data_IF_388317584170
#
_entry.id   IF_388317584170
#
_cell.length_a   1.000
_cell.length_b   1.000
_cell.length_c   1.000
_cell.angle_alpha   90.00
_cell.angle_beta   90.00
_cell.angle_gamma   90.00
#
_symmetry.space_group_name_H-M   'P 1'
#
loop_
_entity.id
_entity.type
_entity.pdbx_description
1 polymer ?
#
# COMPACT_ATOMS: atom_id res chain seq x y z
N UNK A 1 -13.07 56.46 45.35
CA UNK A 1 -12.31 56.07 44.55
C UNK A 1 -12.05 54.63 43.81
N UNK A 2 -12.60 53.95 44.21
CA UNK A 2 -12.15 52.40 43.99
C UNK A 2 -13.09 51.50 42.70
N UNK A 3 -13.93 51.96 41.97
CA UNK A 3 -14.72 51.31 40.88
C UNK A 3 -14.02 51.52 40.08
N UNK A 4 -13.90 53.00 39.27
CA UNK A 4 -12.99 52.93 38.17
C UNK A 4 -11.23 51.78 37.59
N UNK A 5 -10.64 52.10 39.15
CA UNK A 5 -9.69 51.12 38.94
C UNK A 5 -9.68 49.65 38.42
N UNK A 6 -10.89 49.22 39.08
CA UNK A 6 -11.15 47.50 38.84
C UNK A 6 -11.61 47.52 37.95
N UNK A 7 -12.48 48.20 36.77
CA UNK A 7 -12.90 48.51 35.54
C UNK A 7 -11.64 48.71 34.49
N UNK A 8 -10.50 49.69 34.48
CA UNK A 8 -9.12 49.50 34.10
C UNK A 8 -8.88 48.39 33.54
N UNK A 9 -8.24 47.61 34.83
CA UNK A 9 -7.76 46.19 35.06
C UNK A 9 -8.71 45.48 34.49
N UNK A 10 -9.86 44.76 34.70
CA UNK A 10 -10.54 44.27 33.62
C UNK A 10 -10.42 44.67 31.92
N UNK A 11 -10.56 45.57 31.83
CA UNK A 11 -10.35 45.93 30.00
C UNK A 11 -8.95 45.67 29.62
N UNK A 12 -7.83 46.01 30.96
CA UNK A 12 -6.34 45.60 30.28
C UNK A 12 -6.77 43.69 30.04
N UNK A 13 -6.99 43.28 31.03
CA UNK A 13 -7.24 41.68 31.18
C UNK A 13 -7.98 41.08 29.75
N UNK A 14 -8.86 41.91 29.67
CA UNK A 14 -9.53 41.34 28.05
C UNK A 14 -8.93 41.60 27.36
N UNK A 15 -8.25 42.89 26.86
CA UNK A 15 -7.43 43.72 26.02
C UNK A 15 -5.97 42.57 25.50
N UNK A 16 -5.48 42.26 26.50
CA UNK A 16 -4.24 41.26 26.37
C UNK A 16 -4.94 39.59 26.03
N UNK A 17 -5.80 39.43 26.30
CA UNK A 17 -6.03 37.68 26.19
C UNK A 17 -6.29 38.46 24.66
N UNK A 18 -6.86 38.86 24.21
CA UNK A 18 -7.33 39.65 22.71
C UNK A 18 -6.02 39.34 21.79
N UNK A 19 -5.16 39.85 22.42
CA UNK A 19 -3.73 40.02 21.76
C UNK A 19 -3.43 38.75 21.86
N UNK A 20 -3.14 38.26 22.69
CA UNK A 20 -2.82 36.73 23.16
C UNK A 20 -3.66 36.07 21.90
N UNK A 21 -5.05 35.95 21.89
CA UNK A 21 -5.95 34.76 20.79
C UNK A 21 -5.58 35.55 18.92
N UNK A 22 -5.64 37.00 18.92
CA UNK A 22 -5.44 36.91 17.66
C UNK A 22 -3.99 37.50 17.05
N UNK A 23 -3.11 37.43 18.50
CA UNK A 23 -1.87 37.83 18.04
C UNK A 23 -0.72 36.37 17.74
N UNK A 24 -1.22 35.54 18.87
CA UNK A 24 -1.03 34.17 18.74
C UNK A 24 -0.81 33.69 17.35
N UNK A 25 -1.56 33.85 16.40
CA UNK A 25 -1.28 33.26 15.53
C UNK A 25 -0.71 33.37 14.38
N UNK A 26 -0.09 34.76 14.49
CA UNK A 26 0.96 35.50 13.90
C UNK A 26 2.60 34.96 14.45
N UNK A 27 2.67 34.24 15.40
CA UNK A 27 3.78 34.27 15.90
C UNK A 27 4.53 32.74 15.34
N UNK A 28 3.91 32.08 14.67
CA UNK A 28 3.91 30.84 13.80
C UNK A 28 4.34 31.50 12.32
N UNK A 29 5.86 32.29 12.49
CA UNK A 29 6.49 32.72 11.38
C UNK A 29 6.87 31.58 10.69
N UNK A 30 6.40 31.88 9.32
CA UNK A 30 7.26 31.39 8.35
C UNK A 30 8.60 31.20 8.06
N UNK A 31 9.55 30.51 8.97
CA UNK A 31 10.72 30.15 8.87
C UNK A 31 10.43 29.06 7.62
N UNK A 32 10.79 29.62 6.11
CA UNK A 32 11.65 28.46 5.03
C UNK A 32 12.92 28.54 5.71
N UNK A 33 12.81 27.58 6.27
CA UNK A 33 14.04 26.51 6.11
C UNK A 33 14.32 26.21 5.15
N UNK A 34 15.32 26.33 4.49
CA UNK A 34 16.06 26.09 2.99
C UNK A 34 16.39 24.80 4.12
N UNK A 35 16.50 23.72 3.98
CA UNK A 35 17.04 22.69 3.92
C UNK A 35 19.09 22.82 3.72
N UNK A 36 19.73 22.73 4.62
CA UNK A 36 21.31 22.40 4.00
C UNK A 36 21.14 21.16 3.48
N UNK A 37 22.06 21.31 1.52
CA UNK A 37 21.96 20.09 0.99
C UNK A 37 23.21 19.14 1.87
N UNK A 38 23.29 19.11 2.86
CA UNK A 38 24.02 18.23 3.91
C UNK A 38 23.50 16.72 3.64
N UNK A 39 24.07 16.00 2.68
CA UNK A 39 24.12 14.21 3.15
C UNK A 39 23.99 14.07 3.83
N UNK A 40 22.69 13.80 4.89
CA UNK A 40 22.17 13.59 5.91
C UNK A 40 22.95 11.84 5.49
N UNK A 41 23.79 10.72 6.60
CA UNK A 41 24.05 9.17 6.75
C UNK A 41 22.56 8.29 6.23
N UNK A 42 23.06 8.26 5.16
CA UNK A 42 21.88 7.00 5.00
C UNK A 42 22.21 5.71 5.72
N UNK A 43 21.22 6.26 6.80
CA UNK A 43 21.14 4.92 7.72
C UNK A 43 20.42 3.44 7.44
N UNK A 44 20.36 3.79 6.21
CA UNK A 44 19.61 2.26 4.85
C UNK A 44 21.26 1.49 5.98
N UNK A 45 21.01 0.58 6.65
CA UNK A 45 21.82 -0.90 6.90
C UNK A 45 21.86 -1.57 5.60
N UNK A 46 23.15 -1.18 4.96
CA UNK A 46 23.25 -2.43 3.58
C UNK A 46 22.39 -3.56 3.94
N UNK A 47 21.97 -3.74 3.06
CA UNK A 47 20.85 -4.77 2.49
C UNK A 47 21.65 -6.19 2.95
N UNK A 48 23.21 -6.41 2.81
CA UNK A 48 24.10 -7.57 3.46
C UNK A 48 23.59 -7.60 4.89
N UNK A 49 23.15 -6.99 5.47
CA UNK A 49 23.14 -7.34 6.99
C UNK A 49 21.67 -8.01 7.43
N UNK A 50 20.33 -7.93 6.51
CA UNK A 50 19.52 -8.49 6.77
C UNK A 50 18.96 -9.81 5.81
N UNK A 51 19.91 -10.03 4.90
CA UNK A 51 20.27 -11.38 3.81
C UNK A 51 20.90 -12.55 4.82
N UNK A 52 20.32 -12.76 5.39
CA UNK A 52 21.13 -14.13 6.03
C UNK A 52 20.95 -15.47 4.87
N UNK A 53 22.49 -15.69 4.68
CA UNK A 53 22.68 -16.33 3.73
C UNK A 53 21.72 -17.74 3.53
N UNK A 54 21.12 -18.11 4.34
CA UNK A 54 19.52 -18.71 4.41
C UNK A 54 18.61 -18.35 3.71
N UNK A 55 18.37 -17.06 3.39
CA UNK A 55 16.94 -16.45 3.19
C UNK A 55 17.43 -16.45 1.49
N UNK A 56 18.95 -16.40 0.82
CA UNK A 56 18.51 -16.66 -0.18
C UNK A 56 18.70 -17.98 -0.64
N UNK A 57 18.56 -18.83 0.15
CA UNK A 57 18.72 -20.53 -0.43
C UNK A 57 17.48 -20.68 -1.08
N UNK A 58 17.33 -21.27 -2.36
CA UNK A 58 16.46 -21.72 -2.70
C UNK A 58 15.16 -23.09 -1.89
N UNK A 59 14.17 -22.82 -2.06
CA UNK A 59 13.42 -24.15 -1.16
C UNK A 59 13.97 -25.20 -1.73
N UNK A 60 13.75 -26.27 -0.65
CA UNK A 60 14.60 -27.26 -0.47
C UNK A 60 13.77 -28.23 -1.24
N UNK A 61 12.72 -27.95 -1.61
CA UNK A 61 12.09 -28.44 -3.12
C UNK A 61 13.17 -28.12 -4.29
N UNK A 62 13.82 -27.14 -4.83
CA UNK A 62 14.01 -26.83 -6.05
C UNK A 62 15.68 -27.46 -5.70
N UNK A 63 16.16 -27.44 -4.42
CA UNK A 63 17.62 -28.56 -4.21
C UNK A 63 17.28 -29.67 -4.71
N UNK A 64 16.39 -30.31 -4.42
CA UNK A 64 15.66 -31.91 -4.73
C UNK A 64 15.73 -32.33 -6.32
N UNK A 65 15.27 -31.22 -6.61
CA UNK A 65 14.97 -32.02 -8.21
C UNK A 65 15.41 -31.49 -9.30
N UNK A 66 16.71 -30.66 -8.98
CA UNK A 66 18.20 -30.77 -9.80
C UNK A 66 17.71 -29.50 -10.69
N UNK A 67 18.03 -28.08 -10.69
CA UNK A 67 18.04 -26.93 -11.70
C UNK A 67 18.20 -27.60 -13.17
N UNK A 68 17.63 -28.45 -13.63
CA UNK A 68 17.70 -28.87 -14.98
C UNK A 68 16.55 -28.66 -16.05
N UNK A 69 16.00 -27.57 -17.15
CA UNK A 69 15.00 -27.42 -17.48
C UNK A 69 13.64 -26.92 -17.30
N UNK A 70 13.71 -26.33 -16.00
CA UNK A 70 12.59 -25.78 -16.30
C UNK A 70 12.81 -24.33 -16.93
N UNK A 71 12.53 -23.90 -18.21
CA UNK A 71 11.93 -23.59 -19.60
C UNK A 71 12.79 -21.95 -19.28
N UNK A 72 13.45 -21.82 -19.54
CA UNK A 72 14.29 -20.08 -19.63
C UNK A 72 13.10 -19.61 -20.63
N UNK A 73 12.45 -20.00 -21.03
CA UNK A 73 11.52 -18.76 -21.90
C UNK A 73 10.27 -17.89 -20.77
N UNK A 74 10.11 -18.29 -19.60
CA UNK A 74 9.68 -17.48 -18.86
C UNK A 74 9.53 -16.67 -17.68
N UNK A 75 10.95 -16.70 -18.16
CA UNK A 75 12.06 -15.63 -16.72
C UNK A 75 12.19 -14.32 -17.48
N UNK A 76 11.75 -14.07 -18.47
CA UNK A 76 12.17 -12.97 -19.22
C UNK A 76 11.60 -11.48 -18.83
N UNK A 77 10.19 -11.67 -18.55
CA UNK A 77 9.18 -10.55 -18.04
C UNK A 77 9.62 -10.39 -16.34
N UNK A 78 9.30 -11.22 -15.51
CA UNK A 78 9.81 -11.08 -14.39
C UNK A 78 11.18 -10.07 -13.67
N UNK A 79 12.19 -10.48 -14.65
CA UNK A 79 13.41 -9.18 -14.74
C UNK A 79 13.32 -7.91 -15.14
N UNK A 80 12.19 -7.91 -15.94
CA UNK A 80 11.91 -6.71 -15.90
C UNK A 80 11.37 -5.50 -14.33
N UNK A 81 10.95 -6.30 -13.33
CA UNK A 81 10.44 -5.79 -12.68
C UNK A 81 11.14 -5.41 -11.63
N UNK A 82 12.69 -6.37 -11.69
CA UNK A 82 13.65 -6.02 -10.65
C UNK A 82 14.40 -4.51 -10.59
N UNK A 83 13.70 -4.03 -12.23
CA UNK A 83 14.52 -2.36 -12.16
C UNK A 83 13.59 -1.16 -12.18
N UNK A 84 12.17 -1.94 -11.38
CA UNK A 84 11.24 -0.14 -10.75
C UNK A 84 12.13 -0.17 -9.58
N UNK A 85 12.36 1.28 -9.78
CA UNK A 85 12.69 1.60 -8.06
C UNK A 85 11.18 3.22 -8.45
N UNK A 86 11.44 3.94 -7.08
CA UNK A 86 10.38 5.19 -6.79
C UNK A 86 11.04 6.15 -8.20
N UNK A 87 12.21 6.06 -8.33
CA UNK A 87 13.13 7.44 -8.87
C UNK A 87 12.76 7.32 -10.61
N UNK A 88 12.63 5.69 -11.06
CA UNK A 88 12.27 5.33 -12.51
C UNK A 88 10.97 5.24 -12.83
N UNK A 89 9.86 4.42 -11.86
CA UNK A 89 8.73 3.89 -12.22
C UNK A 89 7.65 4.78 -11.33
N UNK A 90 7.74 5.43 -10.85
CA UNK A 90 7.10 6.61 -9.65
C UNK A 90 6.95 8.40 -10.52
N UNK A 91 6.15 8.60 -11.09
CA UNK A 91 5.96 10.13 -11.84
C UNK A 91 5.62 10.54 -10.20
N UNK A 92 6.94 11.61 -9.54
CA UNK A 92 6.31 12.42 -8.45
C UNK A 92 6.47 13.56 -8.86
N UNK A 93 5.96 14.33 -10.21
CA UNK A 93 5.30 15.86 -10.76
C UNK A 93 3.79 15.53 -10.50
N UNK A 94 3.08 14.41 -9.54
CA UNK A 94 1.64 14.18 -9.66
C UNK A 94 1.33 14.63 -8.50
N UNK A 95 2.81 14.36 -7.71
CA UNK A 95 2.45 14.43 -5.76
C UNK A 95 3.04 15.29 -5.08
N UNK A 96 3.49 17.14 -6.05
CA UNK A 96 4.00 17.66 -5.30
C UNK A 96 3.10 18.50 -4.82
N UNK A 97 1.79 18.84 -4.74
CA UNK A 97 0.93 19.56 -3.76
C UNK A 97 0.46 18.79 -2.75
N UNK A 98 -1.07 17.98 -3.36
CA UNK A 98 -1.44 17.40 -2.13
C UNK A 98 -1.11 16.22 -2.50
N UNK A 99 -1.34 14.88 -1.76
CA UNK A 99 -1.52 13.56 -1.98
C UNK A 99 -2.74 12.75 -1.89
N UNK A 100 -2.99 12.69 -3.82
CA UNK A 100 -4.64 12.38 -3.50
C UNK A 100 -4.61 10.71 -4.55
N UNK A 101 -5.90 9.92 -4.18
CA UNK A 101 -5.61 8.81 -5.13
C UNK A 101 -7.06 8.57 -5.78
N UNK A 102 -7.29 8.34 -6.52
CA UNK A 102 -8.49 8.32 -7.77
C UNK A 102 -8.21 6.60 -7.50
N UNK A 103 -9.80 6.58 -7.83
CA UNK A 103 -10.10 5.29 -7.82
C UNK A 103 -11.08 4.83 -8.88
N UNK A 104 -10.55 3.87 -10.09
CA UNK A 104 -11.62 3.79 -11.32
C UNK A 104 -13.11 3.44 -10.87
N UNK A 105 -13.84 3.65 -11.48
CA UNK A 105 -15.27 4.08 -11.36
C UNK A 105 -15.37 2.55 -11.62
N UNK A 106 -16.48 1.59 -10.93
CA UNK A 106 -17.28 0.28 -10.72
C UNK A 106 -18.14 0.05 -12.23
N UNK A 107 -18.68 1.13 -12.87
CA UNK A 107 -19.34 0.80 -13.80
C UNK A 107 -19.11 0.96 -14.90
N UNK A 108 -20.27 -0.40 -15.65
CA UNK A 108 -19.90 -0.68 -16.70
C UNK A 108 -19.89 0.10 -18.39
N UNK A 109 -19.63 1.26 -18.29
CA UNK A 109 -19.14 2.22 -19.84
C UNK A 109 -17.88 1.87 -19.65
N UNK A 110 -16.88 0.99 -18.75
CA UNK A 110 -15.78 1.11 -18.95
C UNK A 110 -15.13 -0.29 -19.50
N UNK A 111 -16.50 -1.22 -19.22
CA UNK A 111 -16.31 -2.84 -19.69
C UNK A 111 -16.27 -2.92 -21.03
N UNK A 112 -17.45 -1.43 -21.75
CA UNK A 112 -17.35 -1.95 -23.53
C UNK A 112 -18.08 -3.28 -24.08
N UNK A 113 -19.30 -3.27 -23.34
CA UNK A 113 -20.18 -4.83 -23.31
C UNK A 113 -20.24 -5.87 -22.45
N UNK A 114 -18.66 -6.70 -21.78
CA UNK A 114 -18.39 -7.27 -21.24
C UNK A 114 -19.13 -6.70 -19.72
N UNK A 115 -20.31 -8.22 -19.05
CA UNK A 115 -20.63 -7.79 -17.93
C UNK A 115 -19.89 -7.46 -16.76
N UNK A 116 -20.22 -6.57 -15.99
CA UNK A 116 -19.51 -5.61 -15.33
C UNK A 116 -19.50 -6.68 -14.17
N UNK A 117 -18.07 -6.03 -13.44
CA UNK A 117 -17.38 -6.93 -12.11
C UNK A 117 -17.83 -6.55 -11.31
N UNK A 118 -18.61 -7.09 -10.04
CA UNK A 118 -19.20 -6.45 -9.22
C UNK A 118 -17.57 -6.99 -8.08
N UNK A 119 -16.82 -5.98 -7.45
CA UNK A 119 -15.40 -6.57 -6.59
C UNK A 119 -16.27 -7.59 -5.22
N UNK A 120 -15.36 -8.69 -4.94
CA UNK A 120 -15.37 -9.07 -3.88
C UNK A 120 -16.24 -8.28 -2.78
N UNK A 121 -16.56 -9.04 -1.74
CA UNK A 121 -16.59 -8.33 -0.57
C UNK A 121 -15.86 -7.60 0.13
N UNK A 122 -14.89 -8.95 0.51
CA UNK A 122 -12.93 -7.83 0.77
C UNK A 122 -12.17 -6.87 -0.05
N UNK A 123 -12.72 -6.99 -1.07
CA UNK A 123 -11.88 -5.51 -1.84
C UNK A 123 -12.89 -4.48 -1.74
N UNK A 124 -13.78 -4.56 -1.86
CA UNK A 124 -15.21 -3.69 -1.62
C UNK A 124 -14.92 -2.80 -0.63
N UNK A 125 -14.41 -3.89 0.67
CA UNK A 125 -13.37 -3.17 1.89
C UNK A 125 -12.68 -1.82 1.82
N UNK A 126 -11.56 -2.46 0.79
CA UNK A 126 -10.24 -1.68 0.12
C UNK A 126 -11.00 -0.69 -0.29
N UNK A 127 -11.69 -0.65 -1.11
CA UNK A 127 -12.00 0.56 -2.13
C UNK A 127 -12.94 1.31 -1.16
N UNK A 128 -13.57 1.21 -0.17
CA UNK A 128 -14.38 1.61 0.82
C UNK A 128 -13.47 2.25 1.84
N UNK A 129 -12.91 1.70 1.96
CA UNK A 129 -11.58 2.93 3.32
C UNK A 129 -10.68 4.04 2.65
N UNK A 130 -10.84 3.85 1.31
CA UNK A 130 -10.24 4.79 0.42
C UNK A 130 -11.16 5.46 -0.07
N UNK A 131 -12.38 6.03 -0.61
CA UNK A 131 -13.18 6.73 -0.98
C UNK A 131 -13.91 7.64 -0.04
N UNK A 132 -13.81 6.87 1.35
CA UNK A 132 -13.70 7.25 2.64
C UNK A 132 -13.13 8.65 3.10
N UNK A 133 -11.77 8.18 2.60
CA UNK A 133 -10.58 8.64 3.34
C UNK A 133 -10.91 10.51 2.57
N UNK A 134 -9.87 11.06 3.29
CA UNK A 134 -9.57 12.57 2.72
C UNK A 134 -8.56 12.63 1.98
N UNK A 135 -8.08 11.44 1.67
CA UNK A 135 -7.39 11.29 0.36
C UNK A 135 -7.77 10.90 -1.32
N UNK A 136 -8.85 10.60 -1.16
CA UNK A 136 -9.92 10.44 -2.08
C UNK A 136 -10.00 11.58 -2.93
N UNK A 137 -10.25 11.46 -4.69
CA UNK A 137 -10.59 12.40 -5.57
C UNK A 137 -11.35 11.34 -6.65
N UNK A 138 -12.23 12.45 -6.82
CA UNK A 138 -13.05 12.10 -8.19
C UNK A 138 -12.48 12.19 -9.54
N UNK A 139 -11.20 13.92 -9.27
CA UNK A 139 -10.83 14.24 -10.71
C UNK A 139 -9.74 13.13 -11.00
N UNK A 140 -9.20 12.70 -11.80
CA UNK A 140 -7.80 11.96 -12.26
C UNK A 140 -6.73 12.52 -12.31
N UNK A 141 -7.12 14.06 -12.70
CA UNK A 141 -5.96 15.34 -13.31
C UNK A 141 -5.64 15.87 -11.80
N UNK A 142 -5.85 15.07 -10.45
CA UNK A 142 -5.20 15.89 -9.31
C UNK A 142 -4.52 14.46 -8.61
N UNK A 143 -4.63 13.76 -8.95
CA UNK A 143 -4.14 12.37 -8.24
C UNK A 143 -3.12 12.18 -8.39
N UNK A 144 -2.77 11.60 -7.28
CA UNK A 144 -0.93 11.20 -6.90
C UNK A 144 -0.89 9.65 -7.59
N UNK A 145 -2.07 8.89 -7.01
CA UNK A 145 -2.22 7.59 -7.05
C UNK A 145 -3.16 6.91 -7.85
N UNK A 146 -3.17 6.06 -8.13
CA UNK A 146 -4.65 5.32 -8.76
C UNK A 146 -4.48 3.81 -8.13
N UNK A 147 -6.05 3.71 -8.23
CA UNK A 147 -6.40 2.16 -7.45
C UNK A 147 -7.27 1.78 -8.24
N UNK A 148 -7.29 0.80 -9.06
CA UNK A 148 -8.31 -0.14 -9.80
C UNK A 148 -9.42 -0.38 -9.34
N UNK A 149 -10.62 -0.52 -9.92
CA UNK A 149 -11.79 -1.50 -9.47
C UNK A 149 -11.37 -2.38 -10.15
N UNK A 150 -10.74 -3.35 -10.57
CA UNK A 150 -10.30 -4.66 -11.19
C UNK A 150 -10.27 -5.51 -9.99
N UNK A 151 -10.86 -6.33 -9.82
CA UNK A 151 -10.17 -7.06 -8.07
C UNK A 151 -9.38 -8.21 -8.47
N UNK A 152 -8.14 -7.55 -7.77
CA UNK A 152 -6.70 -8.37 -7.91
C UNK A 152 -6.60 -9.20 -6.63
N UNK A 153 -7.13 -9.18 -5.77
CA UNK A 153 -7.21 -9.68 -4.27
C UNK A 153 -6.38 -10.67 -4.10
N UNK A 154 -7.69 -12.04 -5.03
CA UNK A 154 -7.08 -13.30 -5.34
C UNK A 154 -7.03 -13.29 -6.66
N UNK A 155 -5.87 -14.26 -6.80
CA UNK A 155 -5.29 -14.35 -7.75
C UNK A 155 -4.90 -16.28 -8.38
N UNK A 156 -5.73 -16.85 -7.10
CA UNK A 156 -6.42 -18.35 -7.01
C UNK A 156 -7.12 -18.65 -8.19
N UNK A 157 -6.57 -19.13 -9.30
CA UNK A 157 -7.70 -19.68 -10.43
C UNK A 157 -8.88 -20.33 -10.09
N UNK A 158 -8.89 -20.99 -8.67
CA UNK A 158 -9.74 -21.93 -8.07
C UNK A 158 -11.20 -21.27 -7.08
N UNK A 159 -10.60 -19.62 -6.89
CA UNK A 159 -11.84 -18.84 -6.25
C UNK A 159 -12.30 -18.39 -6.78
N UNK A 160 -13.39 -18.43 -6.36
CA UNK A 160 -14.77 -17.91 -6.73
C UNK A 160 -14.73 -16.09 -6.95
N UNK A 161 -13.94 -15.81 -6.36
CA UNK A 161 -13.64 -14.16 -6.31
C UNK A 161 -12.80 -14.07 -7.36
N UNK A 162 -12.05 -14.77 -8.07
CA UNK A 162 -11.17 -15.18 -9.30
C UNK A 162 -11.75 -14.26 -10.42
N UNK A 163 -10.90 -13.15 -10.84
CA UNK A 163 -11.41 -12.28 -12.10
C UNK A 163 -10.37 -12.54 -13.52
N UNK A 164 -11.01 -12.96 -14.38
CA UNK A 164 -10.23 -13.22 -15.67
C UNK A 164 -10.46 -12.32 -16.36
N UNK A 165 -9.20 -12.54 -17.82
CA UNK A 165 -9.19 -11.44 -18.49
C UNK A 165 -8.70 -9.80 -17.97
N UNK A 166 -7.86 -10.33 -16.78
CA UNK A 166 -7.23 -8.77 -16.49
C UNK A 166 -6.49 -8.07 -17.59
N UNK A 167 -5.55 -8.82 -18.15
CA UNK A 167 -4.97 -8.04 -19.50
C UNK A 167 -5.76 -7.46 -20.06
N UNK A 168 -7.01 -8.17 -21.00
CA UNK A 168 -7.62 -6.95 -22.00
C UNK A 168 -8.65 -6.20 -20.92
N UNK A 169 -9.12 -6.35 -20.04
CA UNK A 169 -9.61 -5.24 -18.77
C UNK A 169 -8.73 -3.47 -18.97
N UNK A 170 -7.34 -4.36 -18.37
CA UNK A 170 -6.51 -3.40 -18.39
C UNK A 170 -6.06 -2.33 -19.35
N UNK A 171 -6.18 -2.85 -20.47
CA UNK A 171 -5.70 -2.18 -22.26
C UNK A 171 -7.14 -1.35 -22.43
N UNK A 172 -7.64 -1.48 -21.66
CA UNK A 172 -9.51 -0.71 -21.73
C UNK A 172 -9.35 0.49 -21.09
N UNK A 173 -8.65 0.75 -20.42
CA UNK A 173 -8.23 1.67 -19.48
C UNK A 173 -7.01 2.56 -20.01
N UNK A 174 -8.00 4.06 -20.38
CA UNK A 174 -7.28 4.92 -20.92
C UNK A 174 -5.66 5.55 -20.02
N UNK A 175 -6.27 5.10 -18.36
CA UNK A 175 -5.14 6.23 -17.42
C UNK A 175 -4.21 5.15 -16.96
N UNK A 176 -4.32 3.37 -17.50
CA UNK A 176 -3.67 2.96 -16.43
C UNK A 176 -2.02 2.86 -16.90
N UNK A 177 -1.46 3.84 -18.20
CA UNK A 177 -0.10 3.86 -18.32
C UNK A 177 0.51 2.99 -18.35
N UNK A 178 0.55 1.29 -18.32
CA UNK A 178 1.51 1.04 -17.94
C UNK A 178 2.05 1.00 -16.55
N UNK A 179 0.86 1.02 -15.66
CA UNK A 179 1.45 0.84 -14.44
C UNK A 179 1.85 2.15 -13.48
N UNK A 180 2.35 3.07 -14.35
CA UNK A 180 2.89 4.15 -13.61
C UNK A 180 2.18 4.90 -12.44
N UNK A 181 2.33 4.94 -11.05
CA UNK A 181 1.52 5.99 -10.28
C UNK A 181 0.08 4.39 -9.85
N UNK A 182 0.36 3.64 -10.01
CA UNK A 182 -0.83 2.83 -9.89
C UNK A 182 -0.82 1.60 -8.52
N UNK A 183 -1.82 1.25 -7.89
CA UNK A 183 -1.14 0.26 -6.62
C UNK A 183 -2.41 -0.54 -7.15
N UNK A 184 -1.22 -2.28 -7.16
CA UNK A 184 -2.47 -3.13 -7.56
C UNK A 184 -1.91 -4.25 -5.62
N UNK A 185 -3.53 -4.48 -5.56
CA UNK A 185 -3.48 -5.08 -4.22
C UNK A 185 -3.44 -6.89 -4.71
N UNK A 186 -2.77 -7.50 -3.54
CA UNK A 186 -3.12 -9.12 -4.14
C UNK A 186 -2.73 -9.56 -2.36
N UNK A 187 -3.56 -10.33 -1.49
CA UNK A 187 -3.59 -11.19 -0.52
C UNK A 187 -3.59 -12.44 -0.47
N UNK A 188 -4.15 -13.43 -1.98
CA UNK A 188 -4.34 -14.66 -2.30
C UNK A 188 -3.52 -15.18 -4.17
N UNK A 189 -2.06 -15.34 -3.72
CA UNK A 189 -1.80 -15.76 -4.59
C UNK A 189 -1.53 -17.00 -5.07
N UNK A 190 -2.62 -18.23 -4.97
CA UNK A 190 -2.72 -19.67 -5.04
C UNK A 190 -3.14 -19.86 -4.04
N UNK A 191 -3.42 -21.37 -3.92
CA UNK A 191 -3.59 -22.58 -3.05
C UNK A 191 -2.40 -23.94 -3.69
N UNK A 192 -2.25 -24.88 -2.19
CA UNK A 192 -1.80 -25.78 -2.41
C UNK A 192 -2.10 -26.44 -3.37
N UNK A 193 -1.86 -27.46 -3.92
CA UNK A 193 -0.19 -27.09 -4.60
C UNK A 193 0.19 -26.19 -5.57
N UNK A 194 0.06 -25.61 -5.94
CA UNK A 194 -0.01 -24.41 -7.07
C UNK A 194 0.25 -23.19 -6.73
N UNK A 195 0.82 -22.56 -5.86
CA UNK A 195 1.22 -21.25 -5.63
C UNK A 195 1.96 -20.77 -6.55
N UNK A 196 1.04 -19.68 -7.24
CA UNK A 196 1.53 -18.62 -7.80
C UNK A 196 2.32 -17.23 -7.66
N UNK A 197 3.34 -17.40 -6.29
CA UNK A 197 4.19 -16.70 -5.78
C UNK A 197 4.47 -15.58 -6.63
N UNK A 198 4.91 -15.26 -7.59
CA UNK A 198 5.75 -14.63 -8.42
C UNK A 198 4.74 -14.25 -9.64
N UNK A 199 3.56 -15.01 -9.88
CA UNK A 199 2.55 -14.67 -11.35
C UNK A 199 0.95 -13.99 -10.54
N UNK A 200 0.87 -13.15 -11.36
CA UNK A 200 -0.46 -12.31 -11.02
C UNK A 200 -1.40 -12.54 -12.15
N UNK A 201 -0.72 -13.57 -13.14
CA UNK A 201 -1.61 -13.63 -14.30
C UNK A 201 -2.20 -12.23 -15.16
N UNK A 202 -1.35 -11.65 -15.13
CA UNK A 202 -1.19 -10.37 -16.25
C UNK A 202 0.23 -9.65 -15.66
N UNK A 203 0.43 -9.15 -16.29
CA UNK A 203 1.74 -7.91 -16.17
C UNK A 203 1.25 -7.00 -15.38
N UNK A 204 1.75 -6.45 -14.44
CA UNK A 204 1.68 -4.99 -13.79
C UNK A 204 2.29 -4.20 -14.15
N UNK A 205 3.90 -3.79 -15.06
CA UNK A 205 4.51 -2.72 -15.63
C UNK A 205 4.61 -2.15 -14.26
N UNK A 206 4.64 -1.02 -14.18
CA UNK A 206 5.34 -0.14 -13.64
C UNK A 206 4.46 0.49 -12.41
N UNK A 207 3.02 -0.42 -12.16
CA UNK A 207 2.39 -0.68 -10.94
C UNK A 207 3.22 -1.07 -9.40
N UNK A 208 2.90 -0.49 -8.36
CA UNK A 208 3.27 -0.50 -7.29
C UNK A 208 2.27 -1.92 -6.75
N UNK A 209 3.26 -2.52 -6.06
CA UNK A 209 2.50 -4.45 -5.91
C UNK A 209 2.19 -4.13 -4.14
N UNK A 210 0.97 -3.84 -3.48
CA UNK A 210 0.61 -3.98 -2.19
C UNK A 210 0.54 -5.44 -2.22
N UNK A 211 1.65 -6.12 -1.40
CA UNK A 211 1.11 -7.73 -1.53
C UNK A 211 1.31 -8.92 -0.03
N UNK A 212 0.34 -9.85 0.08
CA UNK A 212 0.80 -10.53 1.26
C UNK A 212 1.48 -11.61 0.58
N UNK A 213 2.48 -11.90 1.87
CA UNK A 213 3.45 -13.79 1.58
C UNK A 213 4.41 -13.28 0.33
N UNK A 214 4.79 -11.81 -0.05
CA UNK A 214 6.02 -11.47 -0.67
C UNK A 214 7.29 -12.08 -0.42
N UNK A 215 7.93 -12.51 -1.43
CA UNK A 215 9.25 -13.18 -1.76
C UNK A 215 10.03 -12.43 -1.12
N UNK A 216 11.31 -12.05 -0.11
CA UNK A 216 11.64 -10.96 -0.64
C UNK A 216 13.23 -11.27 -1.68
N UNK A 217 12.88 -12.24 -2.67
CA UNK A 217 13.36 -12.25 -3.73
C UNK A 217 12.67 -11.33 -4.46
N UNK A 218 11.48 -11.08 -4.28
CA UNK A 218 10.36 -10.63 -5.66
C UNK A 218 10.01 -9.15 -5.24
N UNK A 219 10.19 -8.50 -3.62
CA UNK A 219 9.89 -7.74 -3.30
C UNK A 219 11.03 -6.49 -3.61
N UNK A 220 10.44 -5.07 -4.49
CA UNK A 220 11.31 -3.98 -4.95
C UNK A 220 11.00 -3.27 -3.32
N UNK A 221 12.62 -3.38 -3.08
CA UNK A 221 12.65 -2.40 -2.15
C UNK A 221 12.15 -0.89 -2.22
N UNK A 222 11.21 -0.06 -1.03
CA UNK A 222 10.85 1.02 -1.30
C UNK A 222 10.05 1.56 -2.23
N UNK A 223 9.67 0.49 -3.25
CA UNK A 223 8.62 0.58 -4.15
C UNK A 223 7.07 -0.25 -3.78
N UNK A 224 7.67 -1.09 -3.49
CA UNK A 224 6.71 -1.96 -3.36
C UNK A 224 6.04 -2.26 -1.73
N UNK A 225 4.41 -2.92 -1.41
CA UNK A 225 3.97 -2.19 0.02
C UNK A 225 4.04 -4.30 0.48
N UNK A 226 4.48 -4.41 1.76
CA UNK A 226 4.48 -5.68 2.18
C UNK A 226 3.21 -5.32 3.20
N UNK A 227 2.21 -5.91 2.50
CA UNK A 227 0.18 -6.17 3.68
C UNK A 227 0.80 -7.36 3.99
N UNK A 228 -0.42 -7.32 5.70
CA UNK A 228 -0.66 -8.39 6.21
C UNK A 228 -1.66 -9.43 5.30
N UNK A 229 -1.40 -10.44 5.88
CA UNK A 229 -2.42 -11.39 5.42
C UNK A 229 -3.69 -11.47 5.58
N UNK A 230 -5.08 -11.14 5.84
CA UNK A 230 -6.12 -11.56 6.80
C UNK A 230 -7.31 -11.71 6.18
N UNK A 231 -8.16 -12.57 6.77
CA UNK A 231 -8.85 -13.41 6.83
C UNK A 231 -10.23 -12.02 5.81
N UNK A 232 -11.16 -12.96 4.57
CA UNK A 232 -12.28 -12.41 4.31
C UNK A 232 -12.91 -11.81 5.03
N UNK A 233 -13.39 -12.23 6.28
CA UNK A 233 -14.51 -11.85 7.24
C UNK A 233 -14.11 -11.17 8.36
N UNK A 234 -12.31 -10.14 7.92
CA UNK A 234 -11.73 -9.36 8.73
C UNK A 234 -12.38 -8.00 8.48
N UNK A 235 -12.60 -7.14 10.12
CA UNK A 235 -13.60 -6.24 9.91
C UNK A 235 -12.42 -5.04 9.23
N UNK A 236 -13.62 -4.15 8.13
CA UNK A 236 -13.53 -3.22 7.71
C UNK A 236 -12.74 -2.13 8.69
N UNK A 237 -13.44 -1.79 10.18
CA UNK A 237 -13.24 -0.91 10.68
C UNK A 237 -13.32 -1.24 12.48
N UNK A 238 -12.77 -0.81 12.91
CA UNK A 238 -12.53 -1.25 14.61
C UNK A 238 -11.76 -2.46 14.94
N UNK A 239 -12.01 -3.49 15.93
CA UNK A 239 -11.24 -4.46 16.75
C UNK A 239 -11.05 -3.77 18.08
N UNK A 240 -10.27 -5.28 18.54
CA UNK A 240 -10.09 -4.40 20.37
C UNK A 240 -8.49 -4.11 19.96
N UNK A 241 -8.05 -3.27 20.53
CA UNK A 241 -7.15 -2.29 20.23
C UNK A 241 -5.99 -3.50 21.13
N UNK A 242 -5.05 -3.51 19.85
CA UNK A 242 -3.68 -4.92 20.25
C UNK A 242 -3.32 -4.29 21.61
N UNK A 243 -2.86 -5.36 22.03
CA UNK A 243 -2.01 -5.54 23.57
C UNK A 243 -0.91 -4.51 23.63
N UNK A 244 -0.32 -4.50 22.38
CA UNK A 244 0.40 -2.36 22.35
C UNK A 244 0.21 -1.65 22.98
N UNK A 245 0.16 -1.73 24.20
CA UNK A 245 -0.30 -0.12 25.03
C UNK A 245 0.61 0.52 24.58
N UNK A 246 0.81 1.99 24.09
CA UNK A 246 1.62 2.48 23.22
C UNK A 246 3.07 3.17 23.81
N UNK A 247 4.04 3.27 23.56
CA UNK A 247 4.97 3.81 23.53
C UNK A 247 4.83 5.22 23.67
N UNK A 248 4.30 5.50 24.79
CA UNK A 248 4.19 7.36 24.60
C UNK A 248 5.30 7.81 24.72
N UNK A 249 5.54 8.98 23.97
CA UNK A 249 6.62 9.33 23.73
C UNK A 249 7.05 9.70 21.94
N UNK A 250 7.53 10.97 21.87
CA UNK A 250 7.83 10.58 19.80
C UNK A 250 8.80 10.02 19.68
N UNK A 251 8.61 8.62 19.72
CA UNK A 251 9.70 7.54 19.22
C UNK A 251 9.59 8.02 17.27
N UNK A 252 10.54 8.28 16.66
CA UNK A 252 10.94 8.46 15.57
C UNK A 252 10.82 6.67 15.11
N UNK A 253 9.98 5.98 14.46
CA UNK A 253 9.65 4.67 14.48
C UNK A 253 10.03 4.61 12.91
N UNK A 254 11.15 3.95 12.44
CA UNK A 254 11.69 3.03 10.87
C UNK A 254 10.65 2.93 10.41
N UNK A 255 9.22 2.41 10.88
CA UNK A 255 8.49 1.48 10.44
C UNK A 255 6.87 2.11 10.96
N UNK A 256 6.12 2.26 9.76
CA UNK A 256 4.70 3.14 10.20
C UNK A 256 3.88 2.08 10.62
N UNK A 257 4.07 0.96 10.38
CA UNK A 257 3.12 -0.27 10.55
C UNK A 257 4.31 -1.41 11.00
N UNK A 258 4.07 -2.42 11.26
CA UNK A 258 4.82 -3.80 11.86
C UNK A 258 3.56 -5.06 11.97
N UNK A 259 3.38 -5.99 11.52
CA UNK A 259 2.74 -7.47 11.30
C UNK A 259 3.76 -8.75 11.97
N UNK A 260 3.17 -9.16 13.01
CA UNK A 260 4.05 -10.53 12.73
C UNK A 260 2.79 -11.55 12.56
N UNK A 261 3.08 -12.29 11.53
CA UNK A 261 2.28 -13.53 10.85
C UNK A 261 3.12 -14.31 11.19
N UNK A 262 1.80 -15.92 10.97
CA UNK A 262 2.70 -17.22 10.79
C UNK A 262 2.81 -17.49 9.30
N UNK A 263 3.95 -17.54 8.94
CA UNK A 263 4.15 -18.50 7.51
C UNK A 263 3.64 -20.19 7.69
N UNK A 264 2.03 -20.32 7.16
CA UNK A 264 1.89 -21.41 7.06
C UNK A 264 2.15 -22.17 5.96
N UNK A 265 3.04 -22.84 6.46
CA UNK A 265 3.31 -23.71 5.08
C UNK A 265 2.97 -25.04 5.30
N UNK A 266 2.48 -25.70 6.65
CA UNK A 266 1.56 -26.98 6.37
C UNK A 266 0.68 -26.67 8.12
N UNK A 267 -0.49 -27.65 8.39
CA UNK A 267 -1.03 -27.47 9.34
C UNK A 267 -2.41 -26.45 9.70
N UNK A 268 -2.59 -26.64 10.78
CA UNK A 268 -4.18 -26.18 11.34
C UNK A 268 -4.10 -25.08 11.42
N UNK A 269 -3.36 -24.34 11.49
CA UNK A 269 -3.18 -22.45 11.19
C UNK A 269 -3.27 -21.99 10.35
N UNK A 270 -3.39 -23.05 9.27
CA UNK A 270 -3.64 -23.03 7.47
C UNK A 270 -5.15 -22.64 7.67
N UNK A 271 -6.14 -22.56 8.62
CA UNK A 271 -7.63 -21.69 8.19
C UNK A 271 -8.00 -20.87 7.54
N UNK A 272 -6.90 -20.00 7.50
CA UNK A 272 -7.19 -18.41 6.72
C UNK A 272 -6.56 -18.56 5.68
N UNK A 273 -5.87 -19.79 4.79
CA UNK A 273 -5.49 -20.17 3.64
C UNK A 273 -6.22 -21.67 3.32
N UNK A 274 -6.95 -22.24 3.84
CA UNK A 274 -7.45 -23.29 4.16
C UNK A 274 -8.98 -23.29 3.77
N UNK A 275 -9.27 -21.83 4.31
CA UNK A 275 -10.45 -21.53 4.35
C UNK A 275 -11.02 -21.44 2.66
N UNK A 276 -9.84 -21.66 1.96
CA UNK A 276 -10.41 -21.65 0.33
C UNK A 276 -11.10 -23.35 -0.13
N UNK A 277 -10.86 -24.20 1.00
CA UNK A 277 -11.26 -25.50 0.79
C UNK A 277 -12.66 -25.41 0.89
N UNK A 278 -13.59 -25.64 0.36
CA UNK A 278 -14.68 -25.56 0.40
C UNK A 278 -15.34 -23.95 -0.41
#
# INVERSE_FOLDING_TARGET
MQAKKRYLLVLLSCAFLAYCYFGGYRLKSNHKVNPPEDRMPTFFDPWSDQLFTRDLEPSPHIRRTGGSNYNHKKVSNSIINQKCRMETCFDYSKCHNDFKVYVYPTSDDLHGGEVPLTPSPAYQKVLDVILESRYYTSDPSQACLFVLAIDTLDRDSLSVDYVRNVPSRLQRLKLWNGGKNHVVFNLYSGTWPDYAEDDLGFDTGEAILAKASMSVTSLRPGFDISIPLFHKNHPERGGDPGYVTSLNFPVSKKYFLAFKGKRYVHGIGSETRNSLYH
#
